data_IF_407462983106
#
_entry.id   IF_407462983106
#
_cell.length_a   1.000
_cell.length_b   1.000
_cell.length_c   1.000
_cell.angle_alpha   90.00
_cell.angle_beta   90.00
_cell.angle_gamma   90.00
#
_symmetry.space_group_name_H-M   'P 1'
#
loop_
_entity.id
_entity.type
_entity.pdbx_description
1 polymer ?
#
# COMPACT_ATOMS: atom_id res chain seq x y z
N UNK A 1 7.58 -9.47 -39.20
CA UNK A 1 7.25 -10.68 -38.31
C UNK A 1 7.09 -10.01 -36.93
N UNK A 2 6.42 -9.31 -36.60
CA UNK A 2 5.64 -9.01 -35.54
C UNK A 2 5.05 -9.63 -34.40
N UNK A 3 6.18 -9.83 -33.62
CA UNK A 3 5.46 -10.68 -32.03
C UNK A 3 4.41 -10.18 -31.24
N UNK A 4 3.59 -10.17 -31.68
CA UNK A 4 2.06 -9.66 -30.90
C UNK A 4 2.37 -10.69 -29.63
N UNK A 5 3.18 -10.27 -28.49
CA UNK A 5 3.26 -10.51 -27.53
C UNK A 5 1.57 -9.95 -27.04
N UNK A 6 0.52 -10.87 -26.88
CA UNK A 6 -0.26 -10.51 -25.96
C UNK A 6 -0.02 -10.34 -24.36
N UNK A 7 0.26 -8.94 -24.41
CA UNK A 7 0.49 -8.80 -23.16
C UNK A 7 -0.47 -9.07 -21.66
N UNK A 8 -0.14 -9.70 -20.82
CA UNK A 8 -0.76 -10.54 -19.89
C UNK A 8 -1.50 -8.94 -19.54
N UNK A 9 -3.25 -9.12 -19.10
CA UNK A 9 -3.87 -7.27 -18.78
C UNK A 9 -3.46 -7.48 -17.86
N UNK A 10 -2.59 -6.17 -17.45
CA UNK A 10 -2.69 -5.56 -15.89
C UNK A 10 -3.95 -4.58 -15.74
N UNK A 11 -3.97 -4.65 -14.71
CA UNK A 11 -5.12 -3.71 -13.70
C UNK A 11 -4.72 -3.13 -12.87
N UNK A 12 -5.07 -1.71 -12.42
CA UNK A 12 -4.86 -0.75 -11.63
C UNK A 12 -4.96 -1.25 -9.86
N UNK A 13 -4.26 -1.46 -9.09
CA UNK A 13 -4.46 -1.70 -7.57
C UNK A 13 -4.29 -0.70 -6.88
N UNK A 14 -5.26 -0.39 -6.20
CA UNK A 14 -4.76 0.10 -4.76
C UNK A 14 -4.84 -0.38 -3.72
N UNK A 15 -3.76 -0.12 -3.10
CA UNK A 15 -3.41 -0.47 -1.02
C UNK A 15 -3.39 0.13 -0.09
N UNK A 16 -4.58 0.06 0.52
CA UNK A 16 -4.36 1.18 1.39
C UNK A 16 -3.85 -0.06 3.08
N UNK A 17 -2.87 0.79 3.76
CA UNK A 17 -1.55 0.23 4.58
C UNK A 17 -2.21 1.53 6.36
N UNK A 18 -2.63 0.50 7.17
CA UNK A 18 -2.47 1.33 8.30
C UNK A 18 -1.69 0.46 9.26
N UNK A 19 -0.80 1.69 10.01
CA UNK A 19 0.09 0.50 11.33
C UNK A 19 -0.89 -0.55 12.48
N UNK A 20 -0.91 -0.86 13.01
CA UNK A 20 -1.80 -1.81 13.90
C UNK A 20 -1.05 -1.05 15.10
N UNK A 21 -2.56 -0.71 16.04
CA UNK A 21 -1.76 0.22 17.56
C UNK A 21 -1.08 1.35 17.38
N UNK A 22 -0.76 1.89 16.26
CA UNK A 22 0.29 2.85 16.51
C UNK A 22 -0.15 4.13 17.78
N UNK A 23 -0.79 4.29 17.82
CA UNK A 23 -1.05 5.25 19.27
C UNK A 23 -0.52 4.56 20.14
N UNK A 24 -0.69 3.55 20.71
CA UNK A 24 0.03 2.55 21.57
C UNK A 24 1.88 2.75 21.89
N UNK A 25 1.64 2.71 20.82
CA UNK A 25 3.46 2.45 20.33
C UNK A 25 4.04 4.90 21.00
N UNK A 26 3.36 5.76 20.46
CA UNK A 26 3.58 6.62 20.68
C UNK A 26 3.25 6.92 22.34
N UNK A 27 2.26 6.54 22.87
CA UNK A 27 1.61 7.00 24.38
C UNK A 27 2.78 6.16 25.26
N UNK A 28 3.45 4.85 24.85
CA UNK A 28 4.46 3.79 25.62
C UNK A 28 5.46 4.37 25.48
N UNK A 29 5.85 4.85 24.33
CA UNK A 29 7.24 4.75 24.15
C UNK A 29 7.91 6.21 23.55
N UNK A 30 6.69 7.38 23.54
CA UNK A 30 6.96 8.12 22.92
C UNK A 30 7.25 8.88 21.25
N UNK A 31 6.59 9.66 21.03
CA UNK A 31 6.64 10.11 19.28
C UNK A 31 8.21 9.57 18.75
N UNK A 32 9.04 10.40 18.97
CA UNK A 32 10.55 9.97 18.84
C UNK A 32 10.25 8.63 18.24
N UNK A 33 10.06 7.49 19.00
CA UNK A 33 9.93 5.67 18.61
C UNK A 33 8.82 5.66 17.48
N UNK A 34 7.76 6.73 17.99
CA UNK A 34 6.71 6.28 16.90
C UNK A 34 6.99 6.91 15.43
N UNK A 35 7.98 7.95 15.23
CA UNK A 35 8.34 8.12 13.95
C UNK A 35 9.79 7.41 13.32
N UNK A 36 10.65 6.11 14.80
CA UNK A 36 11.54 5.54 14.10
C UNK A 36 10.28 4.09 13.13
N UNK A 37 9.40 4.18 13.81
CA UNK A 37 8.50 2.74 13.81
C UNK A 37 8.10 3.05 11.81
N UNK A 38 7.68 4.62 11.65
CA UNK A 38 6.93 4.96 10.79
C UNK A 38 8.33 5.18 9.58
N UNK A 39 9.18 5.56 10.09
CA UNK A 39 10.62 5.14 8.91
C UNK A 39 11.34 3.63 8.79
N UNK A 40 10.30 2.55 9.68
CA UNK A 40 11.14 1.10 9.44
C UNK A 40 9.71 0.66 8.50
N UNK A 41 8.37 1.10 9.23
CA UNK A 41 7.87 0.37 8.09
C UNK A 41 7.72 1.12 6.52
N UNK A 42 7.86 2.38 6.40
CA UNK A 42 8.21 2.96 5.02
C UNK A 42 9.44 2.28 4.14
N UNK A 43 10.40 1.38 4.75
CA UNK A 43 11.49 1.20 4.65
C UNK A 43 11.07 -0.07 4.07
N UNK A 44 10.58 -1.03 4.85
CA UNK A 44 9.59 -2.04 4.44
C UNK A 44 8.59 -2.10 3.13
N UNK A 45 7.92 -1.49 3.51
CA UNK A 45 6.56 -0.70 2.14
C UNK A 45 7.90 -0.72 0.69
N UNK A 46 8.67 0.38 0.62
CA UNK A 46 9.98 0.66 -0.66
C UNK A 46 10.42 -0.54 -0.97
N UNK A 47 11.32 -1.44 0.01
CA UNK A 47 12.16 -2.27 -0.48
C UNK A 47 10.69 -3.63 -1.22
N UNK A 48 9.69 -3.73 -0.50
CA UNK A 48 8.86 -4.74 -0.75
C UNK A 48 8.19 -4.66 -2.39
N UNK A 49 8.12 -2.87 -2.59
CA UNK A 49 7.61 -2.93 -3.93
C UNK A 49 8.56 -2.50 -5.02
N UNK A 50 9.84 -2.79 -4.38
CA UNK A 50 11.31 -2.43 -5.60
C UNK A 50 10.76 -3.78 -6.28
N UNK A 51 11.11 -3.51 -7.63
CA UNK A 51 10.74 -4.15 -9.12
C UNK A 51 9.04 -4.35 -9.30
N UNK A 52 8.13 -3.58 -8.75
CA UNK A 52 7.02 -3.15 -9.10
C UNK A 52 7.07 -2.25 -9.73
N UNK A 53 5.91 -1.91 -11.11
CA UNK A 53 5.53 -0.07 -11.44
C UNK A 53 4.03 0.20 -10.63
N UNK A 54 5.09 0.66 -9.54
CA UNK A 54 3.79 1.29 -7.81
C UNK A 54 4.25 2.41 -7.74
N UNK A 55 3.34 3.34 -7.20
CA UNK A 55 3.93 4.57 -6.19
C UNK A 55 3.65 4.01 -5.04
N UNK A 56 4.61 4.40 -4.03
CA UNK A 56 4.30 4.65 -2.45
C UNK A 56 4.49 5.94 -2.08
N UNK A 57 2.63 6.18 -1.52
CA UNK A 57 2.68 7.05 -0.80
C UNK A 57 2.11 7.00 0.49
N UNK A 58 3.14 8.34 1.86
CA UNK A 58 2.11 8.40 2.92
C UNK A 58 0.39 9.34 2.90
N UNK A 59 -0.25 8.62 3.42
CA UNK A 59 -1.55 9.29 3.06
C UNK A 59 -1.95 10.52 4.41
N UNK A 60 -1.51 9.81 5.76
CA UNK A 60 -1.53 10.77 6.84
C UNK A 60 -1.41 9.65 7.68
N UNK A 61 -0.95 10.61 8.95
CA UNK A 61 -0.52 10.13 10.43
C UNK A 61 -0.09 8.58 10.08
N UNK A 62 0.11 7.66 10.47
CA UNK A 62 0.38 6.02 10.12
C UNK A 62 -0.40 5.40 8.81
N UNK A 63 -1.00 6.17 8.14
CA UNK A 63 -0.91 5.26 7.09
C UNK A 63 -0.85 5.87 5.87
N UNK A 64 -0.80 4.38 4.64
CA UNK A 64 0.00 4.31 3.73
C UNK A 64 -0.77 4.10 2.41
N UNK A 65 -0.13 4.01 1.06
CA UNK A 65 -0.92 3.85 0.14
C UNK A 65 0.07 3.46 -0.85
N UNK A 66 -0.27 1.98 -1.90
CA UNK A 66 0.35 1.58 -2.82
C UNK A 66 -0.72 2.17 -4.12
N UNK A 67 -0.41 2.22 -5.30
CA UNK A 67 -1.12 2.28 -6.24
C UNK A 67 -0.26 1.78 -7.57
N UNK A 68 -0.43 0.76 -8.13
CA UNK A 68 0.20 0.36 -9.49
C UNK A 68 -0.75 -0.43 -10.16
N UNK A 69 -0.16 -0.42 -11.75
CA UNK A 69 -0.36 -1.33 -12.71
C UNK A 69 -0.23 -2.45 -12.83
N UNK A 70 -0.29 -3.60 -11.95
CA UNK A 70 -0.28 -5.29 -11.96
C UNK A 70 -0.67 -6.18 -11.83
N UNK A 71 -0.32 -7.32 -12.26
CA UNK A 71 -1.60 -8.67 -12.45
C UNK A 71 -2.08 -8.65 -10.76
N UNK A 72 -2.90 -9.74 -10.61
CA UNK A 72 -3.80 -9.65 -9.56
C UNK A 72 -2.64 -10.39 -8.45
N UNK A 73 -2.06 -11.59 -9.44
CA UNK A 73 -1.47 -12.30 -8.57
C UNK A 73 0.12 -11.60 -8.23
N UNK A 74 0.42 -11.04 -8.80
CA UNK A 74 1.77 -9.92 -8.18
C UNK A 74 0.94 -9.20 -7.15
N UNK A 75 -0.06 -8.79 -7.59
CA UNK A 75 -0.63 -7.71 -5.97
C UNK A 75 -0.68 -8.75 -4.88
N UNK A 76 -1.51 -10.16 -4.99
CA UNK A 76 -1.40 -11.11 -4.11
C UNK A 76 0.07 -11.15 -3.24
N UNK A 77 0.61 -11.52 -3.93
CA UNK A 77 2.20 -11.99 -3.76
C UNK A 77 2.97 -10.43 -3.23
N UNK A 78 2.54 -9.18 -3.80
CA UNK A 78 3.28 -8.16 -3.01
C UNK A 78 2.73 -8.28 -1.86
N UNK A 79 1.55 -8.45 -0.95
CA UNK A 79 0.96 -7.96 -0.12
C UNK A 79 1.42 -9.35 0.87
N UNK A 80 1.85 -10.54 0.24
CA UNK A 80 2.63 -11.84 1.13
C UNK A 80 3.60 -11.64 1.77
N UNK A 81 4.63 -10.77 0.54
CA UNK A 81 5.77 -10.52 0.84
C UNK A 81 6.04 -8.71 1.65
N UNK A 82 4.73 -8.24 1.62
CA UNK A 82 4.65 -7.26 2.60
C UNK A 82 4.84 -7.98 3.93
N UNK A 83 3.83 -8.69 4.69
CA UNK A 83 3.99 -9.30 5.92
C UNK A 83 5.05 -10.24 6.24
N UNK A 84 5.65 -11.14 5.33
CA UNK A 84 6.69 -11.45 5.52
C UNK A 84 8.12 -10.89 5.46
N UNK A 85 8.30 -9.77 4.81
CA UNK A 85 9.14 -8.35 5.26
C UNK A 85 9.53 -7.66 6.61
N UNK A 86 7.89 -7.51 7.10
CA UNK A 86 7.56 -6.89 8.20
C UNK A 86 7.99 -7.93 9.79
N UNK A 87 7.77 -9.14 9.29
CA UNK A 87 8.08 -9.86 10.25
C UNK A 87 9.78 -9.69 10.32
N UNK A 88 10.50 -9.78 8.96
CA UNK A 88 11.80 -10.00 9.10
C UNK A 88 12.40 -8.58 9.50
N UNK A 89 11.86 -7.61 9.43
CA UNK A 89 12.25 -6.39 10.29
C UNK A 89 11.88 -6.26 11.21
N UNK A 90 10.92 -7.10 12.01
CA UNK A 90 10.51 -6.48 13.78
C UNK A 90 11.69 -8.24 14.24
N UNK A 91 11.79 -9.10 13.72
CA UNK A 91 13.12 -9.60 14.41
C UNK A 91 14.13 -9.15 14.64
N UNK A 92 14.88 -8.05 13.58
CA UNK A 92 16.21 -7.60 12.71
C UNK A 92 16.16 -6.25 13.85
N UNK A 93 14.53 -5.66 14.40
CA UNK A 93 14.97 -4.63 15.06
C UNK A 93 15.52 -4.72 16.90
N UNK A 94 16.18 -3.97 16.89
CA UNK A 94 16.82 -3.74 18.64
C UNK A 94 15.67 -2.52 19.15
N UNK A 95 14.01 -3.50 19.09
CA UNK A 95 12.78 -1.91 19.88
C UNK A 95 12.65 -3.54 20.92
N UNK A 96 11.69 -2.29 21.58
CA UNK A 96 11.02 -3.36 23.05
C UNK A 96 9.94 -3.78 22.12
N UNK A 97 9.41 -3.15 20.47
CA UNK A 97 7.94 -3.72 20.31
C UNK A 97 7.95 -4.43 19.04
N UNK A 98 7.13 -5.04 18.42
CA UNK A 98 6.46 -5.33 17.40
C UNK A 98 5.98 -4.38 16.73
N UNK A 99 5.64 -3.90 15.47
CA UNK A 99 5.21 -3.54 14.20
C UNK A 99 3.98 -4.30 14.01
N UNK A 100 3.01 -3.93 13.68
CA UNK A 100 1.91 -4.81 13.19
C UNK A 100 1.26 -4.03 12.18
N UNK A 101 0.61 -4.32 10.64
CA UNK A 101 0.27 -3.86 9.57
C UNK A 101 -1.13 -3.95 9.02
N UNK A 102 -2.02 -3.37 9.15
CA UNK A 102 -3.33 -3.81 8.13
C UNK A 102 -3.62 -3.50 6.98
N UNK A 103 -3.75 -4.59 5.79
CA UNK A 103 -3.32 -4.03 4.30
C UNK A 103 -5.03 -4.37 3.65
N UNK A 104 -5.81 -3.27 3.49
CA UNK A 104 -7.17 -3.63 2.29
C UNK A 104 -6.57 -3.14 0.62
N UNK A 105 -7.14 -3.95 0.29
CA UNK A 105 -6.53 -3.56 -2.06
C UNK A 105 -8.27 -3.59 -2.46
N UNK A 106 -7.96 -2.73 -3.09
CA UNK A 106 -8.75 -2.78 -4.34
C UNK A 106 -8.18 -2.76 -5.56
N UNK A 107 -9.24 -3.44 -6.61
CA UNK A 107 -8.66 -3.63 -7.82
C UNK A 107 -9.63 -3.28 -8.65
N UNK A 108 -9.15 -2.49 -9.85
CA UNK A 108 -9.77 -1.51 -10.98
C UNK A 108 -9.38 -1.98 -12.49
N UNK A 109 -10.58 -3.02 -12.95
CA UNK A 109 -10.31 -3.57 -14.00
C UNK A 109 -10.55 -2.67 -15.66
N UNK A 110 -9.39 -2.17 -16.50
CA UNK A 110 -9.34 -1.21 -17.44
C UNK A 110 -10.87 -1.45 -17.63
N UNK A 111 -11.24 -2.46 -18.17
CA UNK A 111 -13.29 -2.32 -19.16
C UNK A 111 -14.01 -1.43 -18.64
N UNK A 112 -13.52 -1.39 -17.20
CA UNK A 112 -14.60 -0.49 -16.31
C UNK A 112 -13.85 1.01 -16.70
N UNK A 113 -13.20 1.50 -17.35
CA UNK A 113 -12.59 2.71 -17.45
C UNK A 113 -13.39 3.75 -18.00
N UNK A 114 -13.77 2.97 -18.95
CA UNK A 114 -14.52 3.83 -20.40
C UNK A 114 -15.75 4.05 -19.68
N UNK A 115 -16.38 3.71 -19.01
CA UNK A 115 -18.06 3.43 -18.35
C UNK A 115 -18.00 4.19 -17.61
N UNK A 116 -16.80 4.38 -16.25
CA UNK A 116 -16.98 5.55 -15.61
C UNK A 116 -17.08 7.20 -15.70
N UNK A 117 -15.76 6.63 -16.71
CA UNK A 117 -15.73 8.38 -17.24
C UNK A 117 -17.19 8.82 -18.30
N UNK A 118 -18.30 8.03 -18.84
CA UNK A 118 -19.03 8.70 -19.48
C UNK A 118 -20.60 9.19 -18.57
N UNK A 119 -20.45 8.26 -17.07
CA UNK A 119 -21.88 7.90 -16.86
C UNK A 119 -22.04 8.85 -15.47
N UNK A 120 -20.80 8.79 -14.42
CA UNK A 120 -21.02 8.87 -13.23
C UNK A 120 -20.06 9.82 -12.21
N UNK A 121 -18.52 9.62 -12.59
CA UNK A 121 -17.60 10.05 -11.55
C UNK A 121 -17.45 11.53 -11.38
N UNK A 122 -18.27 12.47 -11.87
CA UNK A 122 -18.51 14.12 -11.57
C UNK A 122 -19.03 14.11 -10.12
N UNK A 123 -19.50 13.07 -8.93
CA UNK A 123 -20.13 13.10 -7.75
C UNK A 123 -19.44 12.44 -6.52
N UNK A 124 -18.57 11.54 -7.29
CA UNK A 124 -17.77 10.39 -5.44
C UNK A 124 -17.00 11.31 -5.23
N UNK A 125 -16.05 12.38 -6.21
CA UNK A 125 -14.65 12.67 -5.68
C UNK A 125 -15.33 13.92 -5.21
N UNK A 126 -16.41 14.28 -5.46
CA UNK A 126 -16.79 16.11 -4.58
C UNK A 126 -16.87 15.85 -3.12
N UNK A 127 -17.04 14.31 -2.64
CA UNK A 127 -17.46 14.38 -1.13
C UNK A 127 -16.74 13.68 -0.02
N UNK A 128 -15.08 13.85 -0.46
CA UNK A 128 -13.92 13.56 0.40
C UNK A 128 -12.76 14.52 0.62
N UNK A 129 -13.55 15.72 0.58
CA UNK A 129 -12.57 17.18 0.95
C UNK A 129 -13.49 17.94 1.70
N UNK A 130 -14.45 17.54 2.23
CA UNK A 130 -14.97 18.46 3.35
C UNK A 130 -16.24 17.45 4.38
N UNK A 131 -15.10 17.28 5.27
CA UNK A 131 -15.58 16.97 6.48
C UNK A 131 -14.03 17.42 7.28
#
# INVERSE_FOLDING_TARGET
>A
MERHTEGEETDLHFLMIDLDDFKQINDTYGHVEGDRALIRIAGVLKKTLAGHAGILARYGGDEFCIAGEMLREETEQLIKNLYENLEKANKQADCPYDIGMSVGCAQFTRKIIPAICTSQFAVYFAFIQLT
#
